data_IF_578860957719
#
_entry.id   IF_578860957719
#
_cell.length_a   1.000
_cell.length_b   1.000
_cell.length_c   1.000
_cell.angle_alpha   90.00
_cell.angle_beta   90.00
_cell.angle_gamma   90.00
#
_symmetry.space_group_name_H-M   'P 1'
#
loop_
_entity.id
_entity.type
_entity.pdbx_description
1 polymer ?
#
# COMPACT_ATOMS: atom_id res chain seq x y z
N UNK A 1 -11.05 9.25 -16.36
CA UNK A 1 -10.59 10.46 -16.41
C UNK A 1 -8.80 10.14 -16.35
N UNK A 2 -8.17 10.80 -16.79
CA UNK A 2 -6.67 11.09 -17.09
C UNK A 2 -6.04 12.13 -16.31
N UNK A 3 -5.10 12.72 -15.40
CA UNK A 3 -4.95 13.42 -14.91
C UNK A 3 -2.77 13.30 -14.98
N UNK A 4 -2.23 14.59 -14.77
CA UNK A 4 -1.17 14.59 -13.86
C UNK A 4 -1.18 15.79 -12.84
N UNK A 5 -0.16 14.84 -11.42
CA UNK A 5 -0.20 15.39 -10.51
C UNK A 5 1.58 15.55 -9.88
N UNK A 6 1.64 16.59 -9.89
CA UNK A 6 3.06 17.47 -9.94
C UNK A 6 3.20 18.60 -9.11
N UNK A 7 2.96 18.71 -7.59
CA UNK A 7 3.57 19.60 -6.79
C UNK A 7 4.99 19.49 -5.97
N UNK A 8 5.96 19.57 -7.32
CA UNK A 8 7.12 19.74 -7.05
C UNK A 8 7.61 21.24 -6.51
N UNK A 9 6.83 22.19 -7.31
CA UNK A 9 7.45 23.54 -6.74
C UNK A 9 6.66 23.82 -4.91
N UNK A 10 5.48 23.76 -4.91
CA UNK A 10 5.19 24.27 -3.78
C UNK A 10 6.03 23.42 -2.55
N UNK A 11 6.13 22.22 -3.18
CA UNK A 11 7.53 21.44 -1.94
C UNK A 11 8.26 21.76 -1.53
N UNK A 12 9.09 22.04 -2.41
CA UNK A 12 10.47 22.16 -2.94
C UNK A 12 10.71 23.98 -2.15
N UNK A 13 9.37 24.80 -2.16
CA UNK A 13 9.24 25.97 -1.67
C UNK A 13 9.31 25.96 -0.14
N UNK A 14 8.48 25.13 -0.13
CA UNK A 14 8.44 24.71 1.71
C UNK A 14 9.78 23.91 2.36
N UNK A 15 10.39 23.14 1.78
CA UNK A 15 12.22 22.81 1.91
C UNK A 15 12.64 23.83 1.83
N UNK A 16 12.86 25.03 1.42
CA UNK A 16 14.08 26.05 0.71
C UNK A 16 13.55 26.74 2.09
N UNK A 17 12.10 27.02 2.31
CA UNK A 17 12.05 28.17 3.49
C UNK A 17 12.52 27.76 4.84
N UNK A 18 12.07 26.25 5.03
CA UNK A 18 12.05 26.03 6.36
C UNK A 18 13.42 24.98 6.78
N UNK A 19 14.42 25.13 5.79
CA UNK A 19 15.52 24.23 5.96
C UNK A 19 16.52 24.65 5.02
N UNK A 20 16.78 26.46 4.68
CA UNK A 20 17.58 27.12 3.92
C UNK A 20 19.25 26.61 4.01
N UNK A 21 19.74 26.40 5.20
CA UNK A 21 20.39 25.31 5.32
C UNK A 21 21.19 24.34 4.86
N UNK A 22 20.09 23.91 3.52
CA UNK A 22 20.19 22.37 2.97
C UNK A 22 20.84 22.35 1.38
N UNK A 23 21.80 22.06 1.23
CA UNK A 23 22.64 22.15 -0.05
C UNK A 23 22.31 20.82 -0.91
N UNK A 24 21.73 20.83 -2.01
CA UNK A 24 22.11 19.59 -2.78
C UNK A 24 21.07 19.48 -3.80
N UNK A 25 20.90 18.39 -4.79
CA UNK A 25 19.80 17.91 -5.51
C UNK A 25 19.05 17.14 -4.84
N UNK A 26 17.71 18.02 -4.92
CA UNK A 26 16.37 16.76 -3.49
C UNK A 26 15.68 16.01 -5.02
N UNK A 27 15.25 14.61 -4.63
CA UNK A 27 14.84 13.92 -4.95
C UNK A 27 13.19 13.65 -4.85
N UNK A 28 12.21 14.46 -5.01
CA UNK A 28 10.89 13.50 -4.52
C UNK A 28 10.40 12.29 -4.74
N UNK A 29 10.03 11.78 -3.78
CA UNK A 29 8.92 10.33 -3.94
C UNK A 29 8.32 10.79 -3.66
N UNK A 30 6.95 10.48 -4.38
CA UNK A 30 5.59 10.17 -4.09
C UNK A 30 5.30 9.10 -3.18
N UNK A 31 4.69 9.01 -2.20
CA UNK A 31 5.04 7.82 -1.26
C UNK A 31 3.16 7.31 -1.09
N UNK A 32 2.29 7.99 -0.81
CA UNK A 32 0.67 7.76 -1.15
C UNK A 32 -0.29 8.58 -1.12
N UNK A 33 -1.05 8.43 -1.84
CA UNK A 33 -2.28 9.75 -1.89
C UNK A 33 -3.81 9.13 -1.50
N UNK A 34 -4.23 9.55 -0.16
CA UNK A 34 -5.24 9.42 0.27
C UNK A 34 -6.19 10.94 0.86
N UNK A 35 -7.69 10.00 1.24
CA UNK A 35 -8.60 11.12 1.02
C UNK A 35 -9.07 11.52 2.30
N UNK A 36 -9.38 12.58 3.02
CA UNK A 36 -9.67 12.89 4.69
C UNK A 36 -10.96 11.92 4.67
N UNK A 37 -11.19 11.48 5.72
CA UNK A 37 -12.47 11.16 6.35
C UNK A 37 -14.09 12.26 5.85
N UNK A 38 -13.52 12.94 5.88
CA UNK A 38 -14.45 13.62 5.41
C UNK A 38 -14.83 14.26 3.73
N UNK A 39 -14.00 13.69 2.96
CA UNK A 39 -13.78 13.95 1.49
C UNK A 39 -13.58 15.39 1.10
N UNK A 40 -13.09 16.13 1.77
CA UNK A 40 -12.49 17.36 1.54
C UNK A 40 -11.09 17.56 1.57
N UNK A 41 -10.27 17.06 2.29
CA UNK A 41 -9.03 17.35 2.22
C UNK A 41 -8.68 16.12 1.43
N UNK A 42 -7.03 16.12 0.43
CA UNK A 42 -6.74 15.09 0.03
C UNK A 42 -4.76 15.50 0.85
N UNK A 43 -4.45 14.15 0.92
CA UNK A 43 -3.14 14.41 1.71
C UNK A 43 -2.26 13.61 0.44
N UNK A 44 -1.61 13.94 0.20
CA UNK A 44 -0.44 13.34 -0.44
C UNK A 44 1.23 13.59 0.34
N UNK A 45 1.05 12.18 0.43
CA UNK A 45 2.49 11.70 1.72
C UNK A 45 3.75 11.66 0.51
N UNK A 46 4.76 11.85 1.11
CA UNK A 46 6.35 12.48 0.38
C UNK A 46 7.42 12.22 1.08
N UNK A 47 8.21 11.28 0.18
CA UNK A 47 9.81 11.43 0.78
C UNK A 47 10.83 12.78 0.20
N UNK A 48 11.65 13.11 0.39
CA UNK A 48 13.26 13.81 -0.04
C UNK A 48 13.95 13.39 0.27
N UNK A 49 14.68 13.02 -0.95
CA UNK A 49 16.12 12.44 -1.04
C UNK A 49 17.48 13.10 -1.28
N UNK A 50 18.44 13.22 -0.86
CA UNK A 50 19.18 14.07 -1.83
C UNK A 50 20.50 12.54 -2.49
N UNK A 51 19.88 12.14 -3.27
CA UNK A 51 21.15 11.30 -4.30
C UNK A 51 22.60 11.45 -4.20
N UNK A 52 23.44 10.39 -4.34
CA UNK A 52 25.02 11.20 -5.21
C UNK A 52 25.34 12.16 -4.15
N UNK A 53 25.39 12.09 -2.07
CA UNK A 53 25.95 12.53 -1.63
C UNK A 53 27.85 12.06 -0.98
N UNK A 54 28.12 13.32 -1.05
CA UNK A 54 30.08 12.64 -0.51
C UNK A 54 30.05 12.42 1.11
N UNK A 55 30.74 11.32 1.08
CA UNK A 55 30.64 10.89 2.62
C UNK A 55 30.44 12.28 3.88
N UNK A 56 31.00 13.11 3.89
CA UNK A 56 31.41 14.17 4.58
C UNK A 56 30.30 15.19 5.10
N UNK A 57 29.26 14.96 4.09
CA UNK A 57 27.54 15.63 3.64
C UNK A 57 26.84 14.85 3.41
N UNK A 58 26.15 14.04 4.94
CA UNK A 58 24.78 13.33 4.78
C UNK A 58 24.29 14.72 5.28
N UNK A 59 22.83 15.09 4.13
CA UNK A 59 21.98 15.34 4.51
C UNK A 59 20.92 14.45 5.11
N UNK A 60 20.27 14.64 6.55
CA UNK A 60 19.52 13.86 6.35
C UNK A 60 18.34 14.39 5.50
N UNK A 61 17.49 12.80 5.07
CA UNK A 61 16.30 12.75 4.04
C UNK A 61 15.50 13.50 4.75
N UNK A 62 13.90 13.66 4.28
CA UNK A 62 13.04 14.43 4.93
C UNK A 62 11.43 13.98 4.46
N UNK A 63 10.44 13.47 5.33
CA UNK A 63 9.03 13.18 5.13
C UNK A 63 8.67 14.52 5.13
N UNK A 64 7.27 14.36 4.46
CA UNK A 64 6.40 15.25 4.61
C UNK A 64 4.67 14.95 4.13
N UNK A 65 3.81 15.75 4.32
CA UNK A 65 2.76 15.60 4.01
C UNK A 65 2.15 17.06 3.16
N UNK A 66 2.31 16.80 2.08
CA UNK A 66 0.87 17.56 1.57
C UNK A 66 -0.48 17.67 1.57
N UNK A 67 -1.15 18.78 1.87
CA UNK A 67 -2.30 18.93 2.54
C UNK A 67 -2.91 19.62 1.21
N UNK A 68 -4.39 19.19 0.65
CA UNK A 68 -4.79 20.49 -0.14
C UNK A 68 -6.27 20.53 -0.21
N UNK A 69 -7.26 21.48 0.02
CA UNK A 69 -8.64 21.02 0.23
C UNK A 69 -9.20 21.12 -1.41
N UNK A 70 -10.91 20.42 -1.34
CA UNK A 70 -11.35 20.50 -2.26
C UNK A 70 -11.33 21.54 -3.16
N UNK A 71 -10.87 21.69 -4.54
CA UNK A 71 -10.08 22.80 -4.93
C UNK A 71 -9.18 23.34 -5.35
N UNK A 72 -8.26 22.36 -4.93
CA UNK A 72 -6.43 22.49 -5.16
C UNK A 72 -5.38 23.87 -4.34
N UNK A 73 -6.39 24.79 -3.58
CA UNK A 73 -5.86 25.85 -3.00
C UNK A 73 -6.57 25.95 -1.71
N UNK A 74 -6.32 26.26 -0.48
CA UNK A 74 -4.66 26.58 -0.09
C UNK A 74 -3.97 24.97 -0.20
N UNK A 75 -3.07 25.23 -0.52
CA UNK A 75 -1.78 23.78 -0.15
C UNK A 75 -0.97 23.97 1.03
N UNK A 76 -1.06 23.06 2.02
CA UNK A 76 -0.40 23.28 2.85
C UNK A 76 0.89 22.12 2.97
N UNK A 77 2.42 21.92 3.37
CA UNK A 77 3.44 21.54 3.09
C UNK A 77 3.99 20.90 4.60
N UNK A 78 3.82 20.00 5.12
CA UNK A 78 4.20 19.75 6.43
C UNK A 78 5.60 18.92 6.31
N UNK A 79 6.32 19.19 6.99
CA UNK A 79 7.97 18.52 6.09
C UNK A 79 8.66 18.78 7.55
N UNK A 80 9.03 17.37 8.10
CA UNK A 80 10.52 16.97 9.11
C UNK A 80 11.60 16.42 8.81
N UNK A 81 12.80 16.55 8.98
CA UNK A 81 14.36 15.87 8.71
C UNK A 81 13.77 14.56 9.63
N UNK A 82 14.23 13.84 8.47
CA UNK A 82 14.47 12.32 9.20
C UNK A 82 15.36 11.86 10.84
N UNK A 83 14.54 11.55 11.38
CA UNK A 83 15.63 11.99 12.89
C UNK A 83 15.95 10.19 12.88
N UNK A 84 14.88 9.31 12.59
CA UNK A 84 15.45 8.01 12.92
C UNK A 84 14.91 6.90 11.67
N UNK A 85 15.77 5.41 11.30
CA UNK A 85 15.12 4.76 10.22
C UNK A 85 14.09 3.95 11.24
N UNK A 86 12.86 5.06 10.88
CA UNK A 86 11.37 4.60 11.42
C UNK A 86 10.81 3.99 10.32
N UNK A 87 9.61 3.32 10.61
CA UNK A 87 9.23 2.25 9.95
C UNK A 87 8.08 2.89 9.29
N UNK A 88 7.22 3.77 10.06
CA UNK A 88 5.75 4.72 9.93
C UNK A 88 6.83 6.02 10.08
N UNK A 89 5.84 6.62 9.76
CA UNK A 89 5.63 8.35 9.94
C UNK A 89 4.28 8.82 10.53
N UNK A 90 4.10 9.66 11.88
CA UNK A 90 2.46 9.72 12.46
C UNK A 90 2.65 11.27 11.95
N UNK A 91 1.32 11.34 12.19
CA UNK A 91 1.30 13.02 11.98
C UNK A 91 0.42 13.19 12.54
N UNK A 92 0.25 14.46 13.37
CA UNK A 92 -1.05 15.57 14.05
C UNK A 92 -1.41 16.73 13.06
N UNK A 93 -2.20 16.60 12.32
CA UNK A 93 -2.27 17.43 11.11
C UNK A 93 -3.08 18.59 11.84
N UNK A 94 -3.98 18.77 13.48
CA UNK A 94 -4.43 20.20 14.02
C UNK A 94 -2.93 20.52 14.62
N UNK A 95 -1.89 20.28 15.25
CA UNK A 95 -0.77 20.97 15.42
C UNK A 95 0.20 21.15 14.39
N UNK A 96 0.02 20.47 13.61
CA UNK A 96 1.35 20.38 12.40
C UNK A 96 2.86 20.05 12.92
N UNK A 97 2.58 18.94 13.70
CA UNK A 97 3.86 18.23 13.74
C UNK A 97 3.55 16.55 13.78
N UNK A 98 4.67 15.77 13.56
CA UNK A 98 5.36 14.69 13.66
C UNK A 98 5.00 13.92 15.04
N UNK A 99 4.51 13.16 15.45
CA UNK A 99 4.20 12.22 16.45
C UNK A 99 5.40 11.31 16.41
N UNK A 100 6.61 11.63 17.81
CA UNK A 100 7.50 10.17 17.60
C UNK A 100 6.95 9.18 18.32
N UNK A 101 7.21 8.61 16.83
CA UNK A 101 6.88 6.67 16.89
C UNK A 101 7.78 6.12 17.72
N UNK A 102 7.39 5.11 18.42
CA UNK A 102 8.48 4.27 18.72
C UNK A 102 9.09 3.48 17.68
N UNK A 103 10.64 2.94 17.42
CA UNK A 103 11.25 2.64 16.69
C UNK A 103 10.75 1.12 16.97
N UNK A 104 9.63 0.67 15.72
CA UNK A 104 9.27 -0.43 15.71
C UNK A 104 10.64 -1.17 14.35
N UNK A 105 11.19 -2.27 15.03
CA UNK A 105 12.16 -2.62 14.28
C UNK A 105 11.64 -3.40 12.86
N UNK A 106 12.08 -3.21 11.38
CA UNK A 106 11.84 -3.80 10.49
C UNK A 106 12.44 -5.58 10.54
N UNK A 107 11.40 -6.06 10.93
CA UNK A 107 11.39 -7.64 11.25
C UNK A 107 10.24 -8.45 12.28
N UNK A 108 10.55 -7.43 13.45
CA UNK A 108 9.22 -6.97 13.96
C UNK A 108 7.85 -7.26 14.09
N UNK A 109 7.58 -8.37 12.90
CA UNK A 109 5.99 -8.41 12.76
C UNK A 109 5.01 -8.73 13.69
N UNK A 110 4.15 -8.53 14.60
CA UNK A 110 4.16 -9.46 16.08
C UNK A 110 2.63 -10.21 15.71
N UNK A 111 2.72 -10.66 14.20
CA UNK A 111 1.88 -11.74 13.69
C UNK A 111 2.32 -13.09 13.72
N UNK A 112 2.26 -13.28 15.27
CA UNK A 112 2.70 -14.44 16.09
C UNK A 112 1.51 -15.44 15.91
N UNK A 113 1.47 -16.03 14.91
CA UNK A 113 0.78 -17.67 14.79
C UNK A 113 -0.99 -17.47 15.05
N UNK A 114 -1.61 -16.20 14.52
CA UNK A 114 -2.89 -15.84 14.67
C UNK A 114 -3.56 -16.00 13.56
N UNK A 115 -4.76 -16.49 13.44
CA UNK A 115 -5.53 -16.36 12.09
C UNK A 115 -5.58 -15.41 11.30
N UNK A 116 -5.07 -14.60 9.99
CA UNK A 116 -5.07 -13.32 9.81
C UNK A 116 -6.57 -12.56 9.35
N UNK A 117 -7.48 -13.60 9.49
CA UNK A 117 -8.66 -12.96 8.88
C UNK A 117 -9.14 -12.26 10.33
N UNK A 118 -8.65 -12.35 11.46
CA UNK A 118 -9.11 -11.71 12.60
C UNK A 118 -8.06 -10.10 12.61
N UNK A 119 -6.98 -10.16 11.90
CA UNK A 119 -6.05 -8.72 12.25
C UNK A 119 -6.64 -7.24 11.82
N UNK A 120 -7.29 -6.55 12.61
CA UNK A 120 -7.88 -5.20 12.41
C UNK A 120 -7.23 -4.56 12.95
N UNK A 121 -6.96 -3.44 11.96
CA UNK A 121 -6.25 -1.62 12.86
C UNK A 121 -7.74 -1.05 13.41
N UNK A 122 -7.35 -0.54 14.42
CA UNK A 122 -8.49 0.54 15.04
C UNK A 122 -7.70 1.82 15.65
N UNK A 123 -8.41 2.39 15.41
CA UNK A 123 -7.74 3.84 16.38
C UNK A 123 -7.96 3.94 17.52
N UNK A 124 -6.92 3.75 18.66
CA UNK A 124 -6.93 4.28 19.80
C UNK A 124 -7.22 5.95 20.13
N UNK A 125 -8.14 6.13 21.54
CA UNK A 125 -8.53 7.70 22.01
C UNK A 125 -7.14 9.11 21.81
N UNK A 126 -6.09 8.64 21.71
CA UNK A 126 -5.13 9.44 21.44
C UNK A 126 -4.41 8.81 20.38
N UNK A 127 -5.18 8.61 18.89
CA UNK A 127 -4.59 9.24 17.92
C UNK A 127 -3.53 8.17 17.50
N UNK A 128 -3.41 6.78 18.21
CA UNK A 128 -2.59 5.32 18.00
C UNK A 128 -3.68 4.54 16.86
N UNK A 129 -2.88 4.32 15.90
CA UNK A 129 -3.17 3.42 15.61
C UNK A 129 -2.60 1.94 15.54
N UNK A 130 -3.78 0.68 16.20
CA UNK A 130 -3.12 -0.24 17.10
C UNK A 130 -4.18 -1.02 16.06
N UNK A 131 -2.63 -2.58 16.05
CA UNK A 131 -3.50 -3.90 15.49
C UNK A 131 -3.75 -4.57 16.76
N UNK A 132 -5.29 -5.21 16.74
CA UNK A 132 -5.80 -6.10 17.06
C UNK A 132 -6.36 -7.20 16.24
N UNK A 133 -6.21 -8.56 17.30
CA UNK A 133 -6.95 -9.40 16.92
C UNK A 133 -8.44 -9.23 16.89
N UNK A 134 -9.31 -9.52 16.07
CA UNK A 134 -10.33 -9.23 16.27
C UNK A 134 -11.41 -10.51 16.58
N UNK A 135 -11.98 -11.02 17.81
CA UNK A 135 -12.72 -12.21 18.17
C UNK A 135 -13.68 -12.37 17.00
N UNK A 136 -13.77 -13.39 16.11
CA UNK A 136 -14.92 -13.91 15.52
C UNK A 136 -15.98 -14.44 16.71
N UNK A 137 -17.28 -14.12 16.51
CA UNK A 137 -18.16 -14.98 17.33
C UNK A 137 -18.42 -16.82 16.16
N UNK A 138 -17.84 -16.75 15.12
CA UNK A 138 -18.31 -17.21 14.23
C UNK A 138 -17.61 -18.72 14.41
N UNK A 139 -17.87 -19.61 15.20
CA UNK A 139 -17.37 -21.15 15.27
C UNK A 139 -16.73 -21.44 13.87
N UNK A 140 -16.60 -20.59 12.90
CA UNK A 140 -16.02 -22.00 11.71
C UNK A 140 -15.34 -20.38 10.88
N UNK A 141 -13.96 -20.30 10.19
CA UNK A 141 -13.53 -19.48 9.42
C UNK A 141 -14.38 -20.01 8.14
N UNK A 142 -15.18 -19.21 7.85
CA UNK A 142 -15.43 -19.45 6.20
C UNK A 142 -14.64 -18.52 5.13
N UNK A 143 -14.32 -19.92 4.31
CA UNK A 143 -13.58 -19.66 3.25
C UNK A 143 -13.87 -18.98 2.24
N UNK A 144 -14.75 -17.98 2.56
CA UNK A 144 -15.95 -17.23 1.40
C UNK A 144 -15.90 -15.62 2.53
N UNK A 145 -15.21 -14.99 2.87
CA UNK A 145 -14.90 -14.25 4.32
C UNK A 145 -15.20 -12.97 3.26
N UNK A 146 -16.62 -12.74 2.82
CA UNK A 146 -16.77 -11.58 1.80
C UNK A 146 -17.13 -10.09 2.94
N UNK A 147 -16.80 -9.94 4.42
CA UNK A 147 -16.12 -9.34 5.46
C UNK A 147 -15.32 -8.01 4.77
N UNK A 148 -15.76 -6.76 5.28
CA UNK A 148 -15.63 -5.52 4.69
C UNK A 148 -14.14 -5.72 5.12
N UNK A 149 -13.38 -5.23 4.17
CA UNK A 149 -11.90 -4.49 4.34
C UNK A 149 -11.29 -3.49 5.02
N UNK A 150 -12.90 -2.85 5.04
CA UNK A 150 -12.59 -1.38 6.27
C UNK A 150 -12.08 -0.37 5.05
N UNK A 151 -12.35 1.11 5.68
CA UNK A 151 -11.07 1.97 5.00
C UNK A 151 -10.39 2.37 5.62
N UNK A 152 -9.02 2.55 5.34
CA UNK A 152 -7.89 3.60 6.25
C UNK A 152 -8.03 5.09 5.62
N UNK A 153 -9.10 5.21 4.96
CA UNK A 153 -9.05 6.76 4.85
C UNK A 153 -10.17 7.51 5.86
N UNK A 154 -10.36 7.33 7.07
CA UNK A 154 -10.87 7.49 7.92
C UNK A 154 -12.08 6.60 8.90
N UNK A 155 -12.00 5.33 8.11
CA UNK A 155 -12.68 4.63 9.25
C UNK A 155 -12.24 3.87 10.34
N UNK A 156 -13.16 3.36 11.35
CA UNK A 156 -12.72 3.24 12.75
C UNK A 156 -12.20 2.15 13.10
N UNK A 157 -12.15 1.07 12.09
CA UNK A 157 -11.17 -0.04 11.65
C UNK A 157 -11.15 -0.51 10.41
N UNK A 158 -10.22 -1.05 10.11
CA UNK A 158 -9.99 -1.84 8.64
C UNK A 158 -8.76 -2.80 8.98
N UNK A 159 -9.21 -3.78 8.12
CA UNK A 159 -8.55 -5.29 7.91
C UNK A 159 -6.98 -5.11 7.54
N UNK A 160 -5.86 -5.93 7.62
CA UNK A 160 -4.85 -6.00 7.13
C UNK A 160 -5.06 -5.98 5.31
N UNK A 161 -6.30 -5.87 4.70
CA UNK A 161 -6.24 -6.39 3.30
C UNK A 161 -6.62 -5.15 2.81
N UNK A 162 -6.09 -4.85 3.22
CA UNK A 162 -5.24 -3.16 1.79
C UNK A 162 -4.85 -3.24 0.59
N UNK A 163 -4.88 -2.25 -0.30
CA UNK A 163 -4.32 -2.02 -1.77
C UNK A 163 -2.63 -2.88 -1.32
N UNK A 164 -2.40 -3.49 -2.22
CA UNK A 164 -0.55 -3.81 -1.80
C UNK A 164 -0.51 -5.16 -3.19
N UNK A 165 1.33 -5.49 -3.24
CA UNK A 165 1.47 -6.48 -4.18
C UNK A 165 1.14 -7.68 -3.75
N UNK A 166 0.65 -8.83 -4.61
CA UNK A 166 1.19 -9.94 -4.58
C UNK A 166 2.65 -10.37 -5.63
N UNK A 167 3.18 -11.67 -5.45
CA UNK A 167 4.09 -12.23 -6.33
C UNK A 167 4.38 -13.23 -5.94
N UNK A 168 5.09 -14.20 -6.97
CA UNK A 168 5.33 -15.47 -7.15
C UNK A 168 6.75 -15.45 -7.04
N UNK A 169 7.84 -15.69 -5.88
CA UNK A 169 9.05 -15.80 -5.51
C UNK A 169 9.57 -17.46 -6.43
N UNK A 170 10.38 -17.45 -6.72
CA UNK A 170 11.09 -18.63 -7.54
C UNK A 170 12.65 -18.96 -7.83
N UNK A 171 12.99 -18.05 -7.29
CA UNK A 171 14.70 -17.58 -7.52
C UNK A 171 15.22 -17.05 -6.38
N UNK A 172 16.23 -17.47 -5.50
CA UNK A 172 17.52 -16.70 -4.82
C UNK A 172 18.29 -18.03 -4.56
N UNK A 173 19.56 -17.44 -4.51
CA UNK A 173 20.94 -18.25 -4.39
C UNK A 173 21.70 -19.07 -5.85
N UNK A 174 22.41 -18.46 -6.12
CA UNK A 174 23.15 -19.41 -6.85
C UNK A 174 22.40 -19.59 -8.03
N UNK A 175 21.31 -19.14 -8.78
CA UNK A 175 20.79 -18.72 -9.73
C UNK A 175 20.05 -20.59 -10.19
N UNK A 176 19.62 -21.05 -9.06
CA UNK A 176 18.70 -22.12 -8.98
C UNK A 176 16.92 -21.39 -8.56
N UNK A 177 16.39 -22.49 -9.47
CA UNK A 177 14.87 -22.32 -9.30
C UNK A 177 14.70 -23.00 -8.44
N UNK A 178 13.65 -22.60 -7.85
CA UNK A 178 12.75 -23.83 -6.22
C UNK A 178 11.24 -23.22 -7.00
N UNK A 179 10.89 -24.74 -6.98
CA UNK A 179 9.74 -25.23 -7.43
C UNK A 179 8.61 -26.22 -6.19
N UNK A 180 8.06 -25.65 -5.85
CA UNK A 180 7.00 -24.41 -6.13
C UNK A 180 7.71 -23.41 -5.50
N UNK A 181 7.44 -22.39 -5.89
CA UNK A 181 7.92 -20.89 -5.44
C UNK A 181 7.35 -20.40 -4.25
N UNK A 182 7.31 -19.50 -3.94
CA UNK A 182 6.60 -19.04 -2.35
C UNK A 182 5.69 -17.99 -3.31
N UNK A 183 4.40 -17.99 -2.96
CA UNK A 183 3.22 -16.67 -3.00
C UNK A 183 3.60 -15.36 -1.76
N UNK A 184 4.11 -14.20 -1.81
CA UNK A 184 4.14 -13.36 -0.93
C UNK A 184 3.29 -12.17 -1.21
N UNK A 185 2.96 -11.10 0.15
CA UNK A 185 2.10 -10.23 0.21
C UNK A 185 2.81 -9.24 0.16
N UNK A 186 3.04 -7.77 0.22
CA UNK A 186 3.71 -6.46 0.74
C UNK A 186 2.35 -5.52 0.29
N UNK A 187 1.94 -4.78 1.55
CA UNK A 187 0.76 -3.66 1.07
C UNK A 187 1.74 -2.57 2.20
N UNK A 188 1.57 -1.42 1.74
CA UNK A 188 2.01 -0.38 1.99
C UNK A 188 1.09 0.55 1.77
N UNK A 189 0.37 1.70 3.11
CA UNK A 189 -0.60 2.16 2.80
C UNK A 189 -0.38 3.43 3.73
N UNK A 190 -1.73 4.57 3.66
CA UNK A 190 -1.62 5.45 4.35
C UNK A 190 -3.03 5.59 5.48
N UNK A 191 -3.00 6.03 6.20
CA UNK A 191 -4.15 5.49 6.89
C UNK A 191 -4.87 7.03 8.18
N UNK A 192 -6.10 7.29 7.64
CA UNK A 192 -6.72 8.70 8.46
C UNK A 192 -7.09 7.89 9.73
N UNK A 193 -6.92 8.75 10.63
CA UNK A 193 -8.51 8.80 11.84
C UNK A 193 -9.61 9.00 11.31
N UNK A 194 -10.67 8.64 12.20
CA UNK A 194 -12.06 9.29 12.00
C UNK A 194 -12.65 10.30 11.58
N UNK A 195 -11.73 11.29 12.98
CA UNK A 195 -11.46 12.34 12.90
C UNK A 195 -10.73 13.66 11.71
N UNK A 196 -10.36 12.92 11.35
CA UNK A 196 -9.39 13.54 10.31
C UNK A 196 -8.12 14.06 10.89
N UNK A 197 -7.89 14.16 11.90
CA UNK A 197 -6.37 15.04 12.87
C UNK A 197 -5.58 14.01 13.02
N UNK A 198 -5.29 12.77 13.10
CA UNK A 198 -4.04 11.82 12.66
C UNK A 198 -3.87 11.33 11.33
N UNK A 199 -2.57 11.22 10.81
CA UNK A 199 -2.69 10.40 9.43
C UNK A 199 -1.24 9.56 10.03
N UNK A 200 -1.46 8.31 9.62
CA UNK A 200 -0.28 7.60 9.48
C UNK A 200 0.53 7.37 8.06
N UNK A 201 1.58 7.51 7.52
CA UNK A 201 1.80 7.16 6.75
C UNK A 201 3.03 5.68 6.72
N UNK A 202 3.22 4.85 5.61
CA UNK A 202 3.89 3.87 5.60
C UNK A 202 3.55 2.53 6.16
N UNK A 203 2.31 2.21 6.66
CA UNK A 203 1.23 1.17 7.49
C UNK A 203 1.81 -0.04 6.45
N UNK A 204 2.90 -0.82 7.04
CA UNK A 204 3.49 -2.10 6.00
C UNK A 204 2.96 -3.14 6.95
N UNK A 205 2.29 -4.08 6.15
CA UNK A 205 1.82 -5.42 6.24
C UNK A 205 2.72 -6.06 4.74
N UNK A 206 3.60 -7.27 5.64
CA UNK A 206 4.28 -8.16 4.93
C UNK A 206 3.96 -9.72 5.01
N UNK A 207 3.94 -10.43 4.10
CA UNK A 207 3.54 -12.02 4.27
C UNK A 207 3.61 -12.53 3.57
N UNK A 208 3.67 -14.38 3.95
CA UNK A 208 3.88 -14.88 2.52
C UNK A 208 2.29 -16.07 2.96
N UNK A 209 1.95 -16.61 1.30
CA UNK A 209 0.75 -17.63 1.68
C UNK A 209 1.04 -18.77 1.63
N UNK A 210 0.32 -19.47 2.18
CA UNK A 210 0.36 -20.97 2.25
C UNK A 210 -1.12 -21.52 1.33
N UNK A 211 -0.79 -21.81 0.18
CA UNK A 211 -1.95 -22.13 -0.59
C UNK A 211 -1.97 -23.80 -1.00
N UNK A 212 -3.59 -24.16 -0.53
CA UNK A 212 -4.01 -25.69 0.08
C UNK A 212 -3.33 -27.06 -1.31
N UNK A 213 -2.90 -26.08 -2.40
CA UNK A 213 -2.69 -26.96 -3.50
C UNK A 213 -1.29 -27.04 -4.05
N UNK A 214 -0.43 -26.34 -3.38
CA UNK A 214 0.78 -26.25 -3.44
C UNK A 214 1.94 -26.91 -2.31
N UNK A 215 2.81 -27.54 -2.67
CA UNK A 215 3.95 -28.16 -1.36
C UNK A 215 4.03 -27.26 -0.27
N UNK A 216 4.22 -27.91 0.24
CA UNK A 216 4.76 -27.11 1.64
C UNK A 216 6.04 -26.39 1.70
N UNK A 217 6.87 -25.38 1.75
CA UNK A 217 8.59 -24.87 1.55
C UNK A 217 8.91 -25.63 2.89
N UNK A 218 9.75 -26.45 2.41
CA UNK A 218 10.92 -26.78 3.82
C UNK A 218 11.14 -25.37 4.66
N UNK A 219 12.01 -25.66 5.89
CA UNK A 219 12.77 -24.62 6.25
C UNK A 219 13.96 -23.91 5.33
N UNK A 220 14.82 -24.78 4.77
CA UNK A 220 16.40 -24.06 3.97
C UNK A 220 15.42 -23.36 2.88
N UNK A 221 13.96 -23.96 1.80
CA UNK A 221 14.01 -23.24 0.66
C UNK A 221 13.22 -21.69 1.30
N UNK A 222 12.70 -21.50 2.45
CA UNK A 222 12.36 -20.60 3.02
C UNK A 222 13.59 -19.30 3.35
N UNK A 223 14.16 -20.32 3.80
CA UNK A 223 15.85 -19.45 3.80
C UNK A 223 16.43 -18.45 2.49
N UNK A 224 16.26 -19.67 1.79
CA UNK A 224 16.88 -20.02 0.09
C UNK A 224 15.97 -18.14 -0.43
N UNK A 225 15.13 -18.15 -0.07
CA UNK A 225 13.91 -17.81 -0.74
C UNK A 225 14.17 -16.46 -0.30
N UNK A 226 14.74 -16.30 1.16
CA UNK A 226 14.89 -14.70 2.27
C UNK A 226 13.06 -14.52 2.61
N UNK A 227 12.70 -15.66 3.00
CA UNK A 227 10.90 -15.60 3.34
C UNK A 227 10.97 -16.02 4.49
N UNK A 228 11.99 -16.57 5.67
CA UNK A 228 11.65 -17.38 6.61
C UNK A 228 11.73 -16.45 7.64
N UNK A 229 11.25 -14.60 8.22
CA UNK A 229 10.86 -14.18 8.51
C UNK A 229 9.62 -13.85 8.41
N UNK A 230 9.04 -13.79 7.03
CA UNK A 230 7.58 -13.63 6.50
C UNK A 230 6.72 -13.87 7.44
N UNK A 231 5.33 -13.40 7.98
CA UNK A 231 4.37 -13.89 8.69
C UNK A 231 3.54 -14.65 7.48
N UNK A 232 3.19 -15.76 8.09
CA UNK A 232 2.02 -16.91 7.25
C UNK A 232 0.89 -15.96 7.36
N UNK A 233 0.29 -15.51 6.07
CA UNK A 233 -1.24 -15.23 5.81
C UNK A 233 -2.07 -15.90 5.18
N UNK A 234 -3.22 -16.24 5.59
CA UNK A 234 -4.42 -17.02 4.80
C UNK A 234 -4.51 -16.56 3.34
N UNK A 235 -5.49 -16.93 2.48
CA UNK A 235 -5.78 -16.41 0.80
C UNK A 235 -7.19 -15.56 2.06
N UNK A 236 -7.46 -14.56 1.55
CA UNK A 236 -8.59 -14.21 2.23
C UNK A 236 -10.03 -14.82 1.48
N UNK A 237 -9.83 -14.70 -0.09
CA UNK A 237 -10.85 -14.60 -0.74
C UNK A 237 -10.51 -15.57 -2.10
N UNK A 238 -11.43 -16.30 -2.72
CA UNK A 238 -11.84 -16.86 -3.93
C UNK A 238 -10.96 -15.89 -5.08
N UNK A 239 -10.92 -14.80 -5.13
CA UNK A 239 -10.26 -13.85 -5.79
C UNK A 239 -9.11 -13.39 -5.60
N UNK A 240 -8.23 -13.66 -4.39
CA UNK A 240 -6.81 -13.18 -4.45
C UNK A 240 -6.52 -15.05 -4.44
N UNK A 241 -6.87 -16.08 -4.54
CA UNK A 241 -6.69 -17.38 -4.92
C UNK A 241 -6.48 -17.51 -6.09
N UNK A 242 -7.33 -17.01 -6.85
CA UNK A 242 -7.63 -17.17 -8.28
C UNK A 242 -6.06 -16.37 -9.03
N UNK A 243 -6.30 -15.01 -8.80
CA UNK A 243 -4.95 -14.03 -9.13
C UNK A 243 -3.83 -14.90 -8.91
N UNK A 244 -4.10 -15.54 -6.92
CA UNK A 244 -1.59 -16.25 -7.14
C UNK A 244 -2.17 -17.42 -7.79
N UNK A 245 -3.22 -18.07 -8.45
CA UNK A 245 -2.40 -19.27 -9.32
C UNK A 245 -2.74 -19.05 -10.81
N UNK A 246 -2.91 -17.34 -11.02
CA UNK A 246 -2.38 -16.97 -12.59
C UNK A 246 -0.73 -16.51 -12.58
N UNK A 247 0.06 -16.41 -11.55
CA UNK A 247 1.12 -15.87 -11.42
C UNK A 247 2.33 -17.17 -11.39
N UNK A 248 2.98 -17.03 -13.00
CA UNK A 248 3.54 -17.87 -13.15
C UNK A 248 5.03 -17.19 -13.01
N UNK A 249 5.77 -17.81 -12.13
CA UNK A 249 7.33 -17.89 -11.57
C UNK A 249 8.38 -17.80 -12.69
N UNK A 250 8.17 -17.08 -14.16
CA UNK A 250 8.73 -18.15 -14.87
C UNK A 250 10.43 -17.07 -15.16
N UNK A 251 11.35 -17.18 -15.05
CA UNK A 251 12.68 -17.51 -14.43
C UNK A 251 13.62 -16.26 -14.71
N UNK A 252 12.51 -15.16 -15.53
CA UNK A 252 12.75 -13.83 -16.03
C UNK A 252 12.34 -12.67 -15.55
N UNK A 253 11.02 -12.80 -15.05
CA UNK A 253 9.92 -12.12 -14.84
C UNK A 253 9.71 -11.76 -13.14
N UNK A 254 9.88 -10.71 -12.37
CA UNK A 254 9.05 -10.96 -11.35
C UNK A 254 7.44 -10.57 -11.28
N UNK A 255 6.32 -11.97 -11.43
CA UNK A 255 5.35 -12.10 -11.88
C UNK A 255 4.91 -11.53 -10.76
N UNK A 256 3.97 -10.53 -10.48
CA UNK A 256 3.66 -9.21 -9.35
C UNK A 256 2.65 -8.56 -10.08
N UNK A 257 1.47 -8.91 -9.37
CA UNK A 257 -0.07 -8.16 -9.44
C UNK A 257 -0.01 -7.21 -8.01
N UNK A 258 -0.84 -5.66 -8.56
CA UNK A 258 -1.47 -5.17 -7.41
C UNK A 258 -2.66 -5.05 -7.29
N UNK A 259 -3.20 -5.77 -6.11
CA UNK A 259 -4.55 -5.70 -5.65
C UNK A 259 -5.21 -4.91 -4.95
N UNK A 260 -6.13 -4.63 -5.24
CA UNK A 260 -6.90 -3.58 -4.37
C UNK A 260 -8.80 -4.26 -3.94
N UNK A 261 -9.18 -4.23 -3.06
CA UNK A 261 -10.81 -4.65 -2.52
C UNK A 261 -11.21 -3.49 -2.19
N UNK A 262 -12.24 -3.41 -3.07
CA UNK A 262 -13.34 -2.37 -2.58
C UNK A 262 -13.84 -2.53 -1.25
N UNK A 263 -13.84 -1.08 -0.37
CA UNK A 263 -14.15 -0.89 0.87
C UNK A 263 -15.31 -2.27 1.50
N UNK A 264 -16.38 -2.59 0.54
CA UNK A 264 -17.20 -3.12 1.06
C UNK A 264 -16.81 -5.07 1.32
N UNK A 265 -15.79 -4.95 0.42
CA UNK A 265 -14.60 -6.42 0.35
C UNK A 265 -15.33 -7.42 -0.72
N UNK A 266 -16.20 -6.57 -1.40
CA UNK A 266 -17.08 -8.03 -2.65
C UNK A 266 -16.27 -8.00 -3.97
N UNK A 267 -15.77 -6.97 -3.68
CA UNK A 267 -15.02 -6.83 -5.53
C UNK A 267 -13.75 -6.17 -5.15
N UNK A 268 -12.82 -6.94 -6.17
CA UNK A 268 -11.13 -6.65 -5.76
C UNK A 268 -10.97 -7.13 -7.38
N UNK A 269 -9.71 -5.32 -7.35
CA UNK A 269 -9.83 -4.98 -8.66
C UNK A 269 -7.90 -5.81 -8.72
N UNK A 270 -7.32 -6.18 -9.63
CA UNK A 270 -6.00 -6.57 -10.07
C UNK A 270 -5.96 -6.19 -11.24
N UNK A 271 -4.03 -5.47 -11.32
CA UNK A 271 -3.69 -4.66 -12.40
C UNK A 271 -1.89 -5.80 -12.24
N UNK A 272 -2.17 -6.37 -13.55
CA UNK A 272 -0.96 -6.85 -14.10
C UNK A 272 0.32 -5.64 -14.93
N UNK A 273 0.94 -5.82 -14.39
CA UNK A 273 1.71 -4.81 -14.32
C UNK A 273 3.01 -5.24 -15.22
N UNK A 274 2.53 -6.43 -16.02
CA UNK A 274 3.48 -7.37 -17.17
C UNK A 274 2.67 -6.72 -18.50
N UNK A 275 0.92 -7.28 -18.58
CA UNK A 275 0.26 -7.16 -19.51
C UNK A 275 -0.21 -5.67 -19.68
N UNK A 276 -0.12 -4.79 -18.66
CA UNK A 276 -1.34 -4.13 -18.25
C UNK A 276 -2.61 -3.99 -18.01
N UNK A 277 -2.88 -5.37 -17.88
CA UNK A 277 -5.07 -5.29 -17.79
C UNK A 277 -4.88 -5.17 -16.13
N UNK A 278 -6.20 -4.46 -16.24
CA UNK A 278 -6.74 -4.09 -15.19
C UNK A 278 -7.83 -5.00 -14.98
N UNK A 279 -8.20 -5.83 -13.92
CA UNK A 279 -9.38 -6.81 -13.78
C UNK A 279 -9.94 -6.52 -12.48
N UNK A 280 -11.22 -6.50 -12.61
CA UNK A 280 -12.39 -6.47 -11.59
C UNK A 280 -12.84 -8.45 -11.50
N UNK A 281 -12.60 -8.63 -9.86
CA UNK A 281 -13.58 -9.99 -9.76
C UNK A 281 -14.09 -9.77 -8.45
N UNK A 282 -15.15 -10.36 -8.52
CA UNK A 282 -16.02 -10.79 -7.76
C UNK A 282 -15.18 -11.63 -6.50
N UNK A 283 -15.30 -11.01 -5.25
CA UNK A 283 -14.40 -11.38 -4.09
C UNK A 283 -15.18 -13.50 -3.45
N UNK A 284 -16.33 -13.52 -3.72
CA UNK A 284 -16.79 -14.79 -3.07
C UNK A 284 -16.65 -15.87 -4.33
N UNK A 285 -16.87 -15.47 -5.85
CA UNK A 285 -16.75 -16.54 -6.69
C UNK A 285 -15.58 -16.51 -7.39
N UNK A 286 -14.67 -15.99 -7.12
CA UNK A 286 -13.17 -15.18 -7.94
C UNK A 286 -13.20 -15.21 -9.40
N UNK A 287 -14.94 -14.86 -10.37
CA UNK A 287 -15.02 -14.96 -11.35
C UNK A 287 -14.52 -13.11 -11.94
N UNK A 288 -14.27 -13.03 -12.87
CA UNK A 288 -13.89 -11.48 -13.76
C UNK A 288 -15.26 -11.38 -14.01
N UNK A 289 -15.70 -9.90 -13.29
CA UNK A 289 -16.92 -9.10 -13.82
C UNK A 289 -16.87 -8.08 -14.63
N UNK A 290 -15.62 -7.74 -14.68
CA UNK A 290 -15.37 -6.57 -15.59
C UNK A 290 -13.66 -6.16 -16.30
N UNK A 291 -13.25 -5.71 -16.99
CA UNK A 291 -11.53 -5.21 -17.53
C UNK A 291 -12.09 -4.07 -17.50
N UNK A 292 -10.90 -3.35 -17.18
CA UNK A 292 -10.79 -1.71 -17.00
C UNK A 292 -9.80 -1.37 -18.26
N UNK A 293 -10.23 -0.91 -18.82
CA UNK A 293 -9.12 -0.43 -20.14
C UNK A 293 -8.18 0.68 -19.79
N UNK A 294 -7.05 0.73 -20.01
CA UNK A 294 -6.62 1.41 -19.77
C UNK A 294 -6.25 2.31 -21.00
N UNK A 295 -6.29 4.09 -21.19
CA UNK A 295 -5.87 4.67 -22.26
C UNK A 295 -4.95 4.50 -22.73
N UNK A 296 -4.98 4.71 -24.00
CA UNK A 296 -3.74 4.30 -24.86
C UNK A 296 -2.31 5.05 -24.80
N UNK A 297 -2.92 6.61 -24.21
CA UNK A 297 -1.54 7.35 -24.07
C UNK A 297 -1.01 6.97 -22.49
N UNK A 298 -1.90 6.45 -21.77
CA UNK A 298 -1.04 6.11 -20.30
C UNK A 298 -0.89 4.68 -20.12
N UNK A 299 -0.48 3.94 -21.01
CA UNK A 299 -0.02 2.87 -20.83
C UNK A 299 1.79 3.12 -21.23
N UNK A 300 1.81 4.29 -21.82
CA UNK A 300 3.50 4.27 -22.35
C UNK A 300 4.65 4.39 -20.70
N UNK A 301 3.84 4.62 -19.42
CA UNK A 301 4.63 5.19 -18.30
C UNK A 301 4.09 4.31 -17.17
N UNK A 302 3.15 3.39 -17.07
CA UNK A 302 2.76 2.96 -16.00
C UNK A 302 3.72 1.30 -15.31
N UNK A 303 5.02 1.48 -16.28
CA UNK A 303 5.66 0.31 -15.97
C UNK A 303 6.71 0.45 -14.53
N UNK A 304 6.26 0.21 -14.02
CA UNK A 304 6.83 0.43 -12.41
C UNK A 304 6.48 0.01 -11.10
N UNK A 305 7.29 -0.12 -10.41
CA UNK A 305 7.35 -0.67 -8.80
C UNK A 305 6.72 0.60 -8.20
N UNK A 306 6.51 1.48 -8.38
CA UNK A 306 6.11 2.36 -7.63
C UNK A 306 4.54 2.65 -8.38
N UNK A 307 3.66 2.27 -8.52
CA UNK A 307 2.30 2.06 -8.90
C UNK A 307 0.96 1.80 -7.90
N UNK A 308 -0.29 2.65 -7.66
CA UNK A 308 -0.88 2.82 -6.75
C UNK A 308 -2.44 2.25 -7.27
N UNK A 309 -3.11 1.38 -6.57
CA UNK A 309 -4.28 1.14 -6.61
C UNK A 309 -5.37 1.06 -5.69
N UNK A 310 -6.34 1.68 -5.79
CA UNK A 310 -7.34 2.19 -4.54
C UNK A 310 -8.37 2.69 -4.96
N UNK A 311 -9.27 2.14 -4.18
CA UNK A 311 -10.71 2.75 -4.38
C UNK A 311 -11.06 3.56 -3.60
N UNK A 312 -11.96 4.45 -3.45
CA UNK A 312 -12.55 5.86 -2.92
C UNK A 312 -13.21 4.71 -1.77
N UNK A 313 -13.04 5.84 -0.77
CA UNK A 313 -13.83 5.18 0.53
C UNK A 313 -15.28 4.46 0.59
N UNK A 314 -16.45 5.53 -0.11
CA UNK A 314 -17.31 5.13 -0.56
C UNK A 314 -17.22 3.58 -1.88
N UNK A 315 -16.14 2.81 -2.22
CA UNK A 315 -16.43 2.36 -3.75
C UNK A 315 -16.96 2.66 -4.55
N UNK A 316 -16.77 3.59 -5.21
CA UNK A 316 -17.58 4.48 -6.34
C UNK A 316 -16.48 4.20 -7.51
N UNK A 317 -15.23 4.87 -6.90
CA UNK A 317 -14.33 5.33 -7.80
C UNK A 317 -12.83 4.69 -7.46
N UNK A 318 -12.36 3.70 -8.60
CA UNK A 318 -11.08 3.63 -8.86
C UNK A 318 -10.23 4.07 -9.07
N UNK A 319 -8.66 4.42 -8.53
CA UNK A 319 -7.35 5.15 -9.17
C UNK A 319 -6.36 4.04 -9.24
N UNK A 320 -5.73 4.54 -10.34
CA UNK A 320 -4.12 4.11 -10.63
C UNK A 320 -3.01 5.26 -10.75
N UNK A 321 -2.28 5.17 -9.48
CA UNK A 321 -1.57 6.16 -10.03
C UNK A 321 0.15 5.66 -9.99
N UNK A 322 1.09 6.01 -11.10
CA UNK A 322 2.25 6.11 -11.51
C UNK A 322 3.26 6.81 -10.51
N UNK A 323 3.52 7.05 -9.25
CA UNK A 323 4.22 8.02 -8.30
C UNK A 323 5.14 8.57 -9.09
N UNK A 324 6.16 7.60 -9.98
CA UNK A 324 7.42 8.12 -10.76
C UNK A 324 6.88 9.30 -11.23
N UNK A 325 5.65 9.04 -12.41
CA UNK A 325 6.30 10.29 -13.28
C UNK A 325 4.49 10.73 -13.15
N UNK A 326 3.61 10.60 -12.22
CA UNK A 326 2.98 11.72 -11.32
C UNK A 326 1.26 10.98 -12.61
N UNK A 327 1.44 9.79 -13.18
CA UNK A 327 0.41 9.90 -14.72
C UNK A 327 -0.68 9.12 -13.27
N UNK A 328 -2.08 9.82 -13.71
CA UNK A 328 -3.05 9.35 -12.79
C UNK A 328 -4.17 9.40 -13.77
N UNK A 329 -4.78 7.50 -13.67
CA UNK A 329 -6.01 7.19 -13.74
C UNK A 329 -7.43 6.85 -13.16
N UNK A 330 -8.66 7.81 -13.36
CA UNK A 330 -9.44 7.45 -12.93
C UNK A 330 -10.91 6.75 -13.45
N UNK A 331 -11.03 5.91 -12.61
CA UNK A 331 -12.55 4.98 -13.25
C UNK A 331 -13.75 5.22 -12.48
N UNK A 332 -14.86 5.64 -12.64
CA UNK A 332 -16.46 5.82 -11.79
C UNK A 332 -16.51 3.96 -12.16
N UNK A 333 -16.74 3.46 -11.17
CA UNK A 333 -17.06 1.91 -11.16
C UNK A 333 -18.58 2.52 -10.34
N UNK A 334 -19.73 2.22 -11.17
CA UNK A 334 -21.61 1.48 -10.88
C UNK A 334 -21.62 0.56 -9.93
N UNK A 335 -22.47 0.62 -8.50
CA UNK A 335 -22.67 -0.15 -8.38
C UNK A 335 -23.78 -1.15 -9.20
N UNK A 336 -22.84 -2.48 -9.17
CA UNK A 336 -23.77 -3.48 -9.87
C UNK A 336 -25.17 -3.19 -9.65
N UNK A 337 -26.64 -2.89 -10.18
CA UNK A 337 -28.01 -3.43 -10.07
C UNK A 337 -28.46 -4.65 -9.44
#
# INVERSE_FOLDING_TARGET
MIGHFKPDSTILSALKTRFAQVHGVPVIYYNHISWSSSQQRLALTFSVFYLFQPAPALISNFYGVLLTERGGTPQKVLLQAQKNNVANVEWDLARDVELDTPVISPGASPIARTSPSLLVYTWGENGSLLLAVQQTTHTTPSRTSNDSVGNPDGGKSFSIWQPGWVGLTTQTGRGKVHLPGAYSWNSYFTAWSPDGRYLVDNVSVMGRFEVTDQPQLTSQALVDLHMENLSLLPVRDIALLHVLKTLTGAPANLSRQLIAWRPDGRTMAAYDNGTMDLDLFDCSTGYQVASLLLPTNASMGLVGFNTQLQWSPDGTRLFLLDQQIGSLVIWNIEPAR
#
